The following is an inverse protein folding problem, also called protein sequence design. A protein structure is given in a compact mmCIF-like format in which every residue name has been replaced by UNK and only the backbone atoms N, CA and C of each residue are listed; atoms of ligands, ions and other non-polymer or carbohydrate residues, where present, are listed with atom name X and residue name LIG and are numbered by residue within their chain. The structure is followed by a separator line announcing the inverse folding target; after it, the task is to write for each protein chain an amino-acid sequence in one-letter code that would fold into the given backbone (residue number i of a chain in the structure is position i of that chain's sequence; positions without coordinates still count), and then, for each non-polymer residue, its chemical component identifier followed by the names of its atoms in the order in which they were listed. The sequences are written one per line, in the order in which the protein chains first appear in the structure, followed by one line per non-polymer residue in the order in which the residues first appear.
data_IF_802259553008
#
_entry.id   IF_802259553008
#
_cell.length_a   1.000
_cell.length_b   1.000
_cell.length_c   1.000
_cell.angle_alpha   90.00
_cell.angle_beta   90.00
_cell.angle_gamma   90.00
#
_symmetry.space_group_name_H-M   'P 1'
#
loop_
_entity.id
_entity.type
_entity.pdbx_description
1 polymer ?
#
# COMPACT_ATOMS: atom_id res chain seq x y z
N UNK A 1 -0.12 -5.60 -14.65
CA UNK A 1 0.05 -4.62 -13.40
C UNK A 1 -1.36 -4.56 -12.66
N UNK A 2 -1.36 -5.15 -11.52
CA UNK A 2 -3.13 -5.72 -11.07
C UNK A 2 -3.09 -4.33 -9.88
N UNK A 3 -4.24 -4.09 -10.06
CA UNK A 3 -5.12 -3.06 -8.90
C UNK A 3 -5.44 -3.99 -7.31
N UNK A 4 -5.02 -3.44 -6.46
CA UNK A 4 -5.35 -4.20 -5.13
C UNK A 4 -5.66 -3.36 -3.98
N UNK A 5 -6.41 -3.67 -3.33
CA UNK A 5 -7.04 -2.78 -1.54
C UNK A 5 -5.93 -3.22 -0.64
N UNK A 6 -5.58 -2.42 -0.20
CA UNK A 6 -4.38 -3.02 1.05
C UNK A 6 -5.46 -2.75 2.39
N UNK A 7 -5.85 -2.96 3.35
CA UNK A 7 -6.37 -3.10 4.87
C UNK A 7 -5.64 -3.74 5.80
N UNK A 8 -5.29 -2.71 6.84
CA UNK A 8 -4.66 -2.86 8.36
C UNK A 8 -5.25 -2.00 9.25
N UNK A 9 -4.69 -2.59 10.68
CA UNK A 9 -4.23 -1.79 11.56
C UNK A 9 -2.85 -1.20 11.99
N UNK A 10 -2.93 0.27 11.61
CA UNK A 10 -1.39 0.60 12.09
C UNK A 10 -1.15 0.42 13.39
N UNK A 11 0.24 -0.37 13.74
CA UNK A 11 0.46 -0.75 15.14
C UNK A 11 0.75 0.50 16.11
N UNK A 12 1.33 1.79 15.79
CA UNK A 12 1.87 3.02 16.37
C UNK A 12 0.49 3.47 16.97
N UNK A 13 -0.55 3.81 15.91
CA UNK A 13 -1.78 4.92 16.02
C UNK A 13 -2.82 3.76 16.27
N UNK A 14 -3.02 2.51 16.20
CA UNK A 14 -4.11 1.90 16.65
C UNK A 14 -5.24 1.91 15.35
N UNK A 15 -4.92 2.42 14.42
CA UNK A 15 -6.56 2.84 13.97
C UNK A 15 -6.22 1.78 12.19
N UNK A 16 -7.15 2.03 12.14
CA UNK A 16 -7.56 1.27 10.83
C UNK A 16 -6.89 1.75 9.59
N UNK A 17 -6.66 1.62 8.35
CA UNK A 17 -6.63 2.11 6.88
C UNK A 17 -7.00 0.97 6.29
N UNK A 18 -7.52 1.76 5.03
CA UNK A 18 -7.89 0.90 3.40
C UNK A 18 -7.91 1.88 2.47
N UNK A 19 -6.40 1.03 1.69
CA UNK A 19 -6.05 2.02 0.63
C UNK A 19 -5.80 1.34 -0.52
N UNK A 20 -6.02 1.74 -1.77
CA UNK A 20 -5.67 1.04 -3.12
C UNK A 20 -4.26 1.09 -3.51
N UNK A 21 -3.67 0.16 -3.95
CA UNK A 21 -2.58 -0.38 -4.64
C UNK A 21 -2.46 -0.80 -5.72
N UNK A 22 -0.85 -0.50 -6.50
CA UNK A 22 -0.77 -1.56 -7.39
C UNK A 22 0.29 -2.03 -7.50
N UNK A 23 0.29 -3.51 -8.06
CA UNK A 23 1.53 -4.30 -8.15
C UNK A 23 1.96 -5.04 -9.96
N UNK A 24 3.18 -4.76 -9.51
CA UNK A 24 3.83 -4.93 -11.29
C UNK A 24 4.60 -6.49 -10.56
N UNK A 25 4.63 -7.63 -11.29
CA UNK A 25 5.08 -8.52 -11.15
C UNK A 25 6.06 -9.25 -12.38
N UNK A 26 7.13 -9.04 -12.74
CA UNK A 26 8.08 -9.71 -13.74
C UNK A 26 8.01 -11.03 -13.55
N UNK A 27 7.87 -11.60 -14.59
CA UNK A 27 8.00 -13.15 -14.19
C UNK A 27 9.12 -13.40 -15.63
N UNK A 28 10.11 -14.38 -15.21
CA UNK A 28 10.64 -14.94 -16.32
C UNK A 28 10.82 -16.81 -15.81
N UNK A 29 10.50 -17.78 -17.18
CA UNK A 29 10.94 -18.70 -17.00
C UNK A 29 9.85 -19.62 -15.94
N UNK A 30 9.17 -18.99 -15.67
CA UNK A 30 7.80 -19.13 -14.70
C UNK A 30 8.11 -18.85 -13.15
N UNK A 31 9.29 -18.27 -12.96
CA UNK A 31 9.75 -17.92 -11.73
C UNK A 31 9.99 -15.60 -11.50
N UNK A 32 9.17 -15.61 -10.64
CA UNK A 32 9.21 -14.13 -10.17
C UNK A 32 11.12 -13.44 -10.57
N UNK A 33 10.68 -12.55 -11.05
CA UNK A 33 12.14 -12.09 -11.00
C UNK A 33 11.86 -10.25 -10.62
N UNK A 34 11.10 -9.70 -10.47
CA UNK A 34 10.84 -8.55 -9.91
C UNK A 34 9.58 -8.64 -9.20
N UNK A 35 9.62 -7.62 -8.68
CA UNK A 35 8.10 -6.91 -7.70
C UNK A 35 8.31 -5.92 -7.41
N UNK A 36 7.19 -4.46 -8.01
CA UNK A 36 7.32 -3.53 -7.63
C UNK A 36 6.11 -2.89 -7.49
N UNK A 37 5.27 -2.64 -6.15
CA UNK A 37 4.33 -2.15 -5.20
C UNK A 37 4.39 -0.66 -5.57
N UNK A 38 3.19 -0.24 -5.62
CA UNK A 38 2.87 1.51 -5.71
C UNK A 38 1.57 1.18 -4.80
N UNK A 39 1.94 2.16 -3.44
CA UNK A 39 0.54 2.73 -2.48
C UNK A 39 0.06 3.34 -2.09
N UNK A 40 -1.27 4.16 -1.99
CA UNK A 40 -1.53 5.52 -2.30
C UNK A 40 -1.29 5.88 -0.14
N UNK A 41 0.38 5.67 0.47
CA UNK A 41 0.78 6.08 1.27
C UNK A 41 -0.19 7.87 1.60
N UNK A 42 -0.43 8.64 0.94
CA UNK A 42 -0.77 9.70 1.36
C UNK A 42 -2.32 9.49 1.83
N UNK A 43 -3.19 8.74 1.42
CA UNK A 43 -4.41 8.40 1.76
C UNK A 43 -3.98 7.62 3.15
N UNK A 44 -3.36 6.76 3.55
CA UNK A 44 -2.91 6.16 4.24
C UNK A 44 -2.64 6.87 5.76
N UNK A 45 -1.44 7.87 5.31
CA UNK A 45 -1.16 8.75 6.53
C UNK A 45 -2.58 9.84 6.74
N UNK A 46 -3.14 10.02 6.14
CA UNK A 46 -4.73 10.96 6.42
C UNK A 46 -5.56 9.80 7.02
N UNK A 47 -5.78 8.88 6.93
CA UNK A 47 -6.45 7.64 7.52
C UNK A 47 -5.73 7.61 8.99
N UNK A 48 -4.56 7.85 9.53
CA UNK A 48 -3.61 7.56 10.15
C UNK A 48 -3.36 8.85 11.23
N UNK A 49 -3.80 9.52 10.59
CA UNK A 49 -3.71 11.50 10.93
C UNK A 49 -2.18 11.80 11.42
N UNK A 50 -1.52 11.50 10.28
CA UNK A 50 0.27 11.63 10.12
C UNK A 50 0.41 12.07 9.91
N UNK A 51 -0.26 12.87 8.40
CA UNK A 51 -0.27 14.09 8.00
C UNK A 51 -0.83 15.06 8.39
N UNK A 52 -0.94 16.04 9.72
CA UNK A 52 -1.63 17.21 10.10
C UNK A 52 -0.97 18.39 9.38
N UNK A 53 -1.42 18.69 8.47
CA UNK A 53 -1.21 20.10 7.90
C UNK A 53 -1.44 21.30 9.18
N UNK A 54 -1.17 22.22 9.63
CA UNK A 54 -1.51 23.28 10.71
C UNK A 54 -2.75 24.09 10.62
#
# INVERSE_FOLDING_TARGET
MDEYTSRGTHTASGRRYEVTGMDMVHVRDGRVVGHRALRDNTAMDRQLALHQDP
#
